data_IF_582920338816
#
_entry.id   IF_582920338816
#
_cell.length_a   1.000
_cell.length_b   1.000
_cell.length_c   1.000
_cell.angle_alpha   90.00
_cell.angle_beta   90.00
_cell.angle_gamma   90.00
#
_symmetry.space_group_name_H-M   'P 1'
#
loop_
_entity.id
_entity.type
_entity.pdbx_description
1 polymer ?
#
# COMPACT_ATOMS: atom_id res chain seq x y z
N UNK A 1 -28.89 -54.40 -5.92
CA UNK A 1 -28.13 -54.11 -5.73
C UNK A 1 -27.30 -53.22 -6.60
N UNK A 2 -27.57 -51.77 -6.45
CA UNK A 2 -26.60 -50.91 -7.35
C UNK A 2 -25.72 -50.28 -6.22
N UNK A 3 -24.42 -49.89 -6.63
CA UNK A 3 -23.38 -49.71 -5.46
C UNK A 3 -23.46 -48.29 -6.14
N UNK A 4 -23.97 -46.89 -5.62
CA UNK A 4 -23.27 -45.75 -6.30
C UNK A 4 -22.03 -45.09 -5.45
N UNK A 5 -20.85 -45.17 -6.23
CA UNK A 5 -19.65 -44.78 -6.14
C UNK A 5 -19.75 -42.92 -6.05
N UNK A 6 -20.19 -42.26 -4.97
CA UNK A 6 -19.60 -41.28 -4.83
C UNK A 6 -18.27 -40.77 -5.55
N UNK A 7 -18.07 -40.11 -6.23
CA UNK A 7 -17.19 -39.49 -7.13
C UNK A 7 -16.70 -38.01 -5.91
N UNK A 8 -15.58 -37.87 -5.06
CA UNK A 8 -15.45 -36.99 -4.32
C UNK A 8 -14.51 -36.26 -5.47
N UNK A 9 -14.75 -35.19 -5.13
CA UNK A 9 -14.62 -33.88 -6.10
C UNK A 9 -13.37 -33.80 -5.59
N UNK A 10 -12.02 -33.80 -5.79
CA UNK A 10 -10.25 -32.84 -5.46
C UNK A 10 -10.60 -31.78 -5.40
N UNK A 11 -10.73 -31.04 -4.88
CA UNK A 11 -10.43 -29.66 -4.97
C UNK A 11 -8.82 -29.73 -5.42
N UNK A 12 -8.67 -28.79 -6.32
CA UNK A 12 -7.09 -28.24 -6.85
C UNK A 12 -6.77 -27.42 -6.02
N UNK A 13 -5.57 -27.79 -5.19
CA UNK A 13 -5.35 -26.48 -4.48
C UNK A 13 -4.71 -25.14 -5.07
N UNK A 14 -5.15 -24.29 -4.79
CA UNK A 14 -5.33 -23.08 -5.28
C UNK A 14 -3.66 -22.82 -5.44
N UNK A 15 -3.00 -22.28 -6.73
CA UNK A 15 -1.51 -22.37 -6.74
C UNK A 15 -0.97 -21.23 -6.35
N UNK A 16 -0.06 -21.13 -5.15
CA UNK A 16 0.17 -19.83 -4.83
C UNK A 16 1.13 -18.91 -5.66
N UNK A 17 1.25 -17.84 -5.86
CA UNK A 17 2.44 -17.18 -6.58
C UNK A 17 3.50 -17.67 -6.49
N UNK A 18 4.45 -18.03 -7.03
CA UNK A 18 5.83 -18.63 -6.60
C UNK A 18 6.35 -17.55 -7.54
N UNK A 19 7.36 -16.17 -6.51
CA UNK A 19 8.17 -15.70 -7.27
C UNK A 19 9.96 -15.72 -6.85
N UNK A 20 10.29 -16.31 -8.47
CA UNK A 20 11.71 -17.32 -8.41
C UNK A 20 12.52 -16.28 -8.66
N UNK A 21 13.72 -16.41 -7.87
CA UNK A 21 14.55 -15.17 -7.62
C UNK A 21 16.27 -16.34 -7.91
N UNK A 22 16.69 -15.94 -9.15
CA UNK A 22 17.94 -16.06 -9.33
C UNK A 22 19.16 -15.21 -9.04
N UNK A 23 20.05 -15.30 -8.80
CA UNK A 23 21.09 -14.28 -8.08
C UNK A 23 22.69 -14.78 -9.25
N UNK A 24 22.83 -13.97 -10.23
CA UNK A 24 23.95 -13.80 -11.07
C UNK A 24 24.96 -12.28 -10.72
N UNK A 25 25.96 -12.74 -10.25
CA UNK A 25 26.81 -11.67 -9.76
C UNK A 25 26.07 -10.18 -9.59
N UNK A 26 25.86 -10.45 -8.02
CA UNK A 26 25.47 -8.60 -7.88
C UNK A 26 24.00 -8.17 -8.18
N UNK A 27 23.29 -8.53 -8.95
CA UNK A 27 21.77 -8.43 -10.14
C UNK A 27 20.81 -9.60 -9.34
N UNK A 28 19.54 -9.32 -9.43
CA UNK A 28 18.60 -9.89 -8.83
C UNK A 28 17.97 -9.96 -9.67
N UNK A 29 17.76 -11.10 -10.66
CA UNK A 29 16.46 -11.51 -11.88
C UNK A 29 15.58 -11.67 -10.96
N UNK A 30 14.20 -11.37 -11.25
CA UNK A 30 13.11 -11.12 -10.67
C UNK A 30 11.94 -11.56 -11.63
N UNK A 31 11.58 -13.42 -11.70
CA UNK A 31 10.77 -14.17 -12.57
C UNK A 31 9.34 -13.49 -12.01
N UNK A 32 8.89 -12.84 -12.37
CA UNK A 32 7.40 -12.72 -11.75
C UNK A 32 6.40 -13.08 -12.47
N UNK A 33 5.71 -14.05 -12.01
CA UNK A 33 4.95 -15.06 -12.44
C UNK A 33 3.52 -14.44 -12.72
N UNK A 34 3.15 -13.43 -11.84
CA UNK A 34 1.73 -12.80 -11.07
C UNK A 34 1.76 -11.32 -11.44
N UNK A 35 0.65 -10.62 -11.70
CA UNK A 35 0.03 -9.33 -11.94
C UNK A 35 0.26 -8.53 -10.55
N UNK A 36 0.28 -9.35 -9.67
CA UNK A 36 0.35 -8.81 -8.02
C UNK A 36 2.22 -8.08 -7.69
N UNK A 37 2.93 -9.62 -7.85
CA UNK A 37 4.44 -8.80 -7.77
C UNK A 37 5.04 -7.99 -8.66
N UNK A 38 4.35 -7.44 -9.88
CA UNK A 38 4.36 -6.72 -10.59
C UNK A 38 4.24 -5.79 -10.23
N UNK A 39 3.24 -5.32 -9.71
CA UNK A 39 2.44 -4.10 -8.79
C UNK A 39 3.77 -3.58 -7.88
N UNK A 40 4.51 -4.55 -7.31
CA UNK A 40 5.44 -3.90 -6.33
C UNK A 40 6.33 -3.06 -6.73
N UNK A 41 6.88 -3.08 -7.92
CA UNK A 41 8.02 -2.61 -8.67
C UNK A 41 7.41 -1.24 -8.69
N UNK A 42 6.25 -1.43 -9.09
CA UNK A 42 5.69 -0.01 -9.86
C UNK A 42 6.20 1.64 -8.61
N UNK A 43 5.54 1.28 -7.56
CA UNK A 43 6.36 2.42 -6.47
C UNK A 43 7.62 2.41 -5.93
N UNK A 44 7.92 1.33 -6.45
CA UNK A 44 9.75 1.55 -6.11
C UNK A 44 10.36 2.16 -7.09
N UNK A 45 10.34 2.09 -8.03
CA UNK A 45 10.49 2.44 -9.22
C UNK A 45 10.07 3.94 -9.70
N UNK A 46 8.86 4.28 -9.06
CA UNK A 46 8.63 5.72 -8.95
C UNK A 46 9.52 6.63 -7.83
N UNK A 47 9.21 5.96 -7.07
CA UNK A 47 9.94 6.59 -5.71
C UNK A 47 11.89 7.09 -6.20
N UNK A 48 12.05 5.67 -7.13
CA UNK A 48 13.18 6.24 -7.29
C UNK A 48 13.39 7.29 -8.60
N UNK A 49 12.67 7.35 -10.37
CA UNK A 49 12.57 8.55 -10.33
C UNK A 49 12.02 9.70 -9.59
N UNK A 50 11.24 9.90 -8.79
CA UNK A 50 11.10 10.79 -7.77
C UNK A 50 12.28 11.72 -7.27
N UNK A 51 13.20 10.68 -6.37
CA UNK A 51 14.38 10.92 -6.37
C UNK A 51 15.69 11.64 -6.27
N UNK A 52 15.13 11.03 -8.39
CA UNK A 52 16.33 11.71 -9.63
C UNK A 52 15.81 13.39 -9.83
N UNK A 53 14.78 13.75 -9.39
CA UNK A 53 14.54 15.04 -9.63
C UNK A 53 15.56 15.70 -8.91
N UNK A 54 15.95 17.02 -9.35
CA UNK A 54 16.35 18.04 -9.03
C UNK A 54 15.75 18.79 -7.76
N UNK A 55 14.68 18.86 -7.75
CA UNK A 55 13.61 19.28 -6.20
C UNK A 55 12.69 17.98 -6.57
N UNK A 56 13.05 17.27 -5.47
CA UNK A 56 12.15 15.71 -5.61
C UNK A 56 11.11 16.02 -4.33
N UNK A 57 9.67 15.20 -4.76
CA UNK A 57 8.55 15.10 -3.93
C UNK A 57 8.82 14.89 -3.10
N UNK A 58 9.73 13.15 -3.08
CA UNK A 58 9.95 12.42 -1.99
C UNK A 58 11.59 11.96 -2.60
N UNK A 59 11.96 11.75 -1.78
CA UNK A 59 13.60 11.26 -1.87
C UNK A 59 13.78 9.90 -1.01
N UNK A 60 14.23 8.67 -1.74
CA UNK A 60 13.98 7.21 -1.51
C UNK A 60 15.67 6.23 -1.47
N UNK A 61 16.21 6.75 -0.82
CA UNK A 61 17.41 6.41 -0.21
C UNK A 61 17.62 4.62 -0.75
N UNK A 62 16.44 4.00 -0.62
CA UNK A 62 16.09 2.23 -0.96
C UNK A 62 15.89 2.20 -1.90
N UNK A 63 15.14 2.99 -3.15
CA UNK A 63 14.81 2.91 -3.98
C UNK A 63 16.07 3.13 -5.06
N UNK A 64 16.89 4.30 -4.61
CA UNK A 64 17.70 4.39 -5.41
C UNK A 64 18.78 3.49 -5.64
N UNK A 65 18.74 2.41 -4.25
CA UNK A 65 20.07 1.40 -4.23
C UNK A 65 19.21 0.49 -4.61
N UNK A 66 18.18 0.04 -4.66
CA UNK A 66 17.30 -0.97 -5.28
C UNK A 66 17.35 -1.31 -6.70
N UNK A 67 16.77 -0.34 -7.36
CA UNK A 67 16.76 -0.20 -8.98
C UNK A 67 17.39 -0.23 -9.42
N UNK A 68 19.02 0.01 -9.28
CA UNK A 68 19.97 -0.31 -10.33
C UNK A 68 20.57 -2.21 -10.20
N UNK A 69 19.82 -2.64 -8.95
CA UNK A 69 20.17 -4.35 -8.61
C UNK A 69 18.75 -5.09 -9.36
N UNK A 70 18.18 -4.46 -9.65
CA UNK A 70 16.79 -5.53 -10.12
C UNK A 70 16.74 -5.14 -11.76
N UNK A 71 16.90 -6.82 -12.17
CA UNK A 71 16.70 -6.57 -13.95
C UNK A 71 15.36 -7.14 -14.22
N UNK A 72 14.55 -5.88 -14.98
CA UNK A 72 13.26 -5.46 -15.05
C UNK A 72 13.23 -4.25 -16.73
N UNK A 73 12.31 -4.92 -17.02
CA UNK A 73 12.37 -3.33 -17.85
C UNK A 73 11.42 -2.49 -17.10
N UNK A 74 12.04 -1.03 -16.64
CA UNK A 74 11.43 0.04 -15.87
C UNK A 74 11.00 0.98 -17.27
N UNK A 75 11.73 0.84 -18.31
CA UNK A 75 11.45 1.64 -19.21
C UNK A 75 9.73 1.86 -19.95
N UNK A 76 9.11 1.02 -19.49
CA UNK A 76 7.71 1.48 -19.97
C UNK A 76 7.04 2.44 -18.82
N UNK A 77 7.59 2.67 -17.52
CA UNK A 77 6.99 3.64 -17.19
C UNK A 77 7.35 5.14 -16.78
N UNK A 78 8.31 5.41 -17.78
CA UNK A 78 9.44 6.54 -17.65
C UNK A 78 8.40 7.51 -17.80
N UNK A 79 7.52 7.63 -18.91
CA UNK A 79 6.36 8.79 -18.87
C UNK A 79 5.10 8.55 -18.32
N UNK A 80 5.06 7.23 -17.27
CA UNK A 80 3.83 7.87 -16.11
C UNK A 80 3.88 9.12 -15.28
N UNK A 81 3.50 10.20 -15.71
CA UNK A 81 4.35 11.49 -15.24
C UNK A 81 2.86 11.41 -13.59
N UNK A 82 1.89 11.05 -13.82
CA UNK A 82 0.89 11.23 -12.92
C UNK A 82 0.55 10.44 -11.52
N UNK A 83 1.27 9.10 -12.57
CA UNK A 83 1.56 7.91 -11.35
C UNK A 83 2.65 8.59 -10.48
N UNK A 84 4.05 9.24 -11.16
CA UNK A 84 5.07 9.51 -10.77
C UNK A 84 4.62 10.39 -9.40
N UNK A 85 3.76 11.80 -10.28
CA UNK A 85 3.86 12.72 -8.67
C UNK A 85 3.08 12.48 -7.88
N UNK A 86 1.75 11.57 -8.39
CA UNK A 86 1.13 10.51 -7.33
C UNK A 86 1.58 9.91 -6.30
N UNK A 87 1.98 9.28 -6.66
CA UNK A 87 3.23 7.84 -5.81
C UNK A 87 4.11 8.71 -4.79
N UNK A 88 4.83 9.34 -5.47
CA UNK A 88 5.53 10.24 -4.38
C UNK A 88 4.91 11.19 -3.36
N UNK A 89 3.89 11.89 -3.79
CA UNK A 89 2.92 13.06 -3.14
C UNK A 89 2.29 11.93 -2.02
N UNK A 90 1.68 11.04 -2.23
CA UNK A 90 1.35 9.76 -1.12
C UNK A 90 2.04 9.58 -0.18
N UNK A 91 3.23 8.76 -0.51
CA UNK A 91 3.90 8.46 0.02
C UNK A 91 4.75 9.44 1.34
N UNK A 92 5.04 10.74 0.72
CA UNK A 92 5.24 11.95 1.49
C UNK A 92 4.24 12.26 2.17
N UNK A 93 3.09 12.03 2.22
CA UNK A 93 1.93 12.35 3.00
C UNK A 93 1.82 11.21 4.35
N UNK A 94 2.26 10.13 3.74
CA UNK A 94 1.48 8.69 4.59
C UNK A 94 2.78 9.41 5.99
N UNK A 95 4.28 9.30 5.29
CA UNK A 95 5.27 9.61 6.31
C UNK A 95 5.16 10.53 7.25
N UNK A 96 4.71 11.94 6.48
CA UNK A 96 4.91 13.02 7.58
C UNK A 96 3.12 12.35 8.62
N UNK A 97 2.14 11.78 8.07
CA UNK A 97 1.29 11.34 9.24
C UNK A 97 2.13 10.59 10.19
N UNK A 98 2.45 9.67 9.58
CA UNK A 98 3.21 8.57 10.65
C UNK A 98 4.13 9.37 11.29
N UNK A 99 4.68 10.32 11.33
CA UNK A 99 6.17 10.94 11.90
C UNK A 99 4.82 11.85 13.08
N UNK A 100 4.05 12.63 12.36
CA UNK A 100 3.05 13.14 13.60
C UNK A 100 2.46 12.37 14.43
N UNK A 101 1.91 10.74 14.27
CA UNK A 101 1.62 10.35 15.04
C UNK A 101 2.21 9.27 16.25
N UNK A 102 3.49 9.40 15.51
CA UNK A 102 4.82 9.12 16.45
C UNK A 102 5.25 9.70 17.61
N UNK A 103 4.65 11.09 16.98
CA UNK A 103 5.42 12.40 17.76
C UNK A 103 4.36 12.61 19.09
N UNK A 104 3.01 12.42 18.54
CA UNK A 104 1.80 12.89 19.50
C UNK A 104 1.54 11.75 20.23
N UNK A 105 1.91 10.44 20.10
CA UNK A 105 0.67 9.59 20.95
C UNK A 105 1.81 8.56 21.70
N UNK A 106 1.27 8.72 22.47
CA UNK A 106 1.58 7.27 24.01
C UNK A 106 2.18 5.16 23.33
N UNK A 107 3.42 4.99 23.70
CA UNK A 107 3.84 4.36 22.91
C UNK A 107 2.62 3.38 21.52
N UNK A 108 3.55 4.58 21.04
CA UNK A 108 2.85 4.49 19.16
C UNK A 108 3.70 3.03 18.75
N UNK A 109 2.19 2.32 17.93
CA UNK A 109 2.99 1.10 17.68
C UNK A 109 2.81 1.52 15.58
N UNK A 110 3.41 1.00 14.93
CA UNK A 110 2.85 1.14 13.19
C UNK A 110 2.76 0.42 12.54
N UNK A 111 2.15 0.15 11.78
CA UNK A 111 1.56 -1.37 11.14
C UNK A 111 1.37 -1.06 9.93
N UNK A 112 2.13 -1.49 8.82
CA UNK A 112 2.25 -1.37 7.49
C UNK A 112 1.62 -2.53 6.98
N UNK A 113 0.08 -2.13 6.61
CA UNK A 113 -0.45 -3.85 5.89
C UNK A 113 -0.57 -3.49 4.31
N UNK A 114 0.23 -4.52 3.71
CA UNK A 114 0.55 -4.89 2.05
C UNK A 114 1.89 -3.79 1.93
N UNK A 115 2.85 -4.13 2.81
CA UNK A 115 4.07 -2.92 3.33
C UNK A 115 5.28 -3.44 1.82
N UNK A 116 5.05 -4.52 1.17
CA UNK A 116 5.88 -4.03 0.09
C UNK A 116 6.97 -4.13 -0.27
N UNK A 117 7.90 -3.58 -0.93
CA UNK A 117 8.83 -2.72 -0.79
C UNK A 117 9.52 -1.55 -0.24
N UNK A 118 8.07 -0.68 0.48
CA UNK A 118 7.86 0.34 1.34
C UNK A 118 9.22 0.55 1.92
N UNK A 119 9.76 1.31 2.15
CA UNK A 119 10.77 1.54 2.77
C UNK A 119 10.98 2.63 3.89
N UNK A 120 9.46 3.32 4.00
CA UNK A 120 9.48 4.29 5.05
C UNK A 120 9.57 4.51 6.52
N UNK A 121 10.47 3.42 7.16
CA UNK A 121 11.18 3.25 7.93
C UNK A 121 12.25 4.21 7.66
N UNK A 122 13.12 3.80 6.96
CA UNK A 122 13.65 4.23 6.37
C UNK A 122 13.84 6.17 6.16
N UNK A 123 13.34 6.37 5.24
CA UNK A 123 12.67 7.78 4.78
C UNK A 123 12.61 8.40 6.46
N UNK A 124 12.01 8.04 7.43
CA UNK A 124 11.18 8.63 8.33
C UNK A 124 12.60 9.09 9.08
N UNK A 125 13.81 8.06 8.87
CA UNK A 125 14.63 8.61 10.03
C UNK A 125 14.44 8.46 11.80
N UNK A 126 15.18 9.49 12.34
CA UNK A 126 15.27 9.98 13.40
C UNK A 126 13.32 10.40 13.68
N UNK A 127 12.76 10.51 12.78
CA UNK A 127 11.38 10.98 12.91
C UNK A 127 10.62 9.75 13.44
N UNK A 128 11.31 8.42 12.99
CA UNK A 128 10.33 7.02 13.73
C UNK A 128 10.76 6.74 15.42
N UNK A 129 11.62 7.72 15.77
CA UNK A 129 12.19 7.56 17.07
C UNK A 129 12.18 6.38 17.61
N UNK A 130 11.81 5.38 18.77
CA UNK A 130 11.94 4.01 18.87
C UNK A 130 10.91 3.48 18.79
N UNK A 131 9.56 3.99 18.22
CA UNK A 131 8.29 3.23 17.28
C UNK A 131 8.54 1.91 16.82
N UNK A 132 7.97 0.84 17.56
CA UNK A 132 8.58 -0.53 16.83
C UNK A 132 7.49 -0.63 15.04
N UNK A 133 7.40 -0.91 14.28
CA UNK A 133 6.87 -0.74 12.46
C UNK A 133 7.17 -3.07 12.80
N UNK A 134 5.46 -2.99 12.07
CA UNK A 134 5.18 -4.05 11.98
C UNK A 134 5.03 -4.00 10.31
N UNK A 135 5.54 -4.42 9.67
CA UNK A 135 5.55 -4.59 8.06
C UNK A 135 4.94 -6.05 7.65
N UNK A 136 3.50 -6.13 7.34
CA UNK A 136 3.04 -7.29 6.76
C UNK A 136 2.40 -7.46 5.35
N UNK A 137 2.73 -8.08 4.72
CA UNK A 137 2.52 -8.72 3.56
C UNK A 137 2.77 -10.11 3.22
N UNK A 138 1.98 -11.08 2.12
CA UNK A 138 1.79 -12.41 1.44
C UNK A 138 3.36 -13.05 2.03
N UNK A 139 3.38 -14.43 2.15
CA UNK A 139 4.51 -15.00 2.70
C UNK A 139 5.36 -14.26 1.24
N UNK A 140 5.42 -14.97 -0.08
CA UNK A 140 6.22 -14.34 -1.14
C UNK A 140 6.98 -12.92 -0.78
N UNK A 141 5.98 -12.23 -0.67
CA UNK A 141 6.03 -10.82 -1.07
C UNK A 141 7.31 -10.26 0.19
N UNK A 142 7.47 -10.62 1.45
CA UNK A 142 8.14 -10.52 2.50
C UNK A 142 9.17 -11.67 2.39
N UNK A 143 9.39 -12.63 1.75
CA UNK A 143 10.60 -13.67 1.40
C UNK A 143 11.74 -12.61 0.37
N UNK A 144 10.74 -11.85 -0.32
CA UNK A 144 11.10 -11.24 -1.45
C UNK A 144 11.58 -9.32 -0.74
N UNK A 145 11.14 -9.27 0.24
CA UNK A 145 11.46 -8.15 0.69
C UNK A 145 12.70 -8.63 1.74
N UNK A 146 12.70 -9.46 2.77
CA UNK A 146 13.84 -9.98 3.43
C UNK A 146 15.15 -10.32 2.80
N UNK A 147 15.12 -10.86 1.26
CA UNK A 147 16.54 -10.53 0.25
C UNK A 147 16.80 -9.01 -0.19
N UNK A 148 15.81 -8.18 -0.33
CA UNK A 148 16.26 -7.02 -1.34
C UNK A 148 16.33 -5.69 0.08
N UNK A 149 15.23 -5.61 1.25
CA UNK A 149 15.27 -4.90 2.16
C UNK A 149 14.99 -5.75 3.21
N UNK A 150 16.43 -6.27 3.80
CA UNK A 150 16.24 -7.19 5.28
C UNK A 150 16.18 -5.86 5.99
N UNK A 151 15.04 -6.26 7.31
CA UNK A 151 14.35 -5.58 8.01
C UNK A 151 15.35 -5.07 8.77
N UNK A 152 15.02 -3.60 9.60
CA UNK A 152 16.51 -2.55 10.15
C UNK A 152 15.77 -3.12 11.84
N UNK A 153 16.47 -2.29 12.89
CA UNK A 153 15.90 -2.42 14.20
C UNK A 153 14.83 -1.93 14.08
N UNK A 154 13.95 -2.38 14.76
CA UNK A 154 12.43 -1.50 15.41
C UNK A 154 11.34 -2.42 13.88
N UNK A 155 11.90 -2.87 12.81
CA UNK A 155 10.84 -3.09 11.95
C UNK A 155 10.67 -4.94 12.08
N UNK A 156 9.29 -5.18 12.23
CA UNK A 156 8.99 -6.96 12.68
C UNK A 156 8.63 -7.01 11.30
N UNK A 157 8.84 -8.37 10.75
CA UNK A 157 8.22 -8.68 9.16
C UNK A 157 7.26 -10.00 9.95
N UNK A 158 5.57 -9.49 9.02
CA UNK A 158 4.90 -10.44 9.14
C UNK A 158 4.35 -10.74 7.69
N UNK A 159 4.59 -12.39 7.37
CA UNK A 159 4.44 -13.01 6.68
C UNK A 159 2.87 -13.72 6.55
N UNK A 160 1.94 -12.98 6.32
CA UNK A 160 0.57 -13.32 6.71
C UNK A 160 -0.48 -12.16 5.38
N UNK A 161 -1.56 -12.77 5.43
CA UNK A 161 -2.76 -12.09 4.96
C UNK A 161 -3.05 -10.81 5.88
N UNK A 162 -3.49 -9.61 5.04
CA UNK A 162 -3.96 -8.93 5.82
C UNK A 162 -5.64 -8.78 6.52
N UNK A 163 -5.95 -10.11 6.09
CA UNK A 163 -7.27 -10.72 6.34
C UNK A 163 -7.10 -11.45 7.46
N UNK A 164 -6.24 -12.07 7.75
CA UNK A 164 -6.32 -13.23 9.04
C UNK A 164 -6.07 -12.43 10.34
N UNK A 165 -6.39 -13.00 11.01
CA UNK A 165 -6.71 -13.10 12.70
C UNK A 165 -5.56 -13.21 13.68
N UNK A 166 -4.86 -14.13 13.25
CA UNK A 166 -3.65 -14.55 14.25
C UNK A 166 -2.79 -13.07 14.73
N UNK A 167 -1.87 -12.55 12.92
CA UNK A 167 -1.23 -11.49 13.52
C UNK A 167 -2.14 -10.33 14.53
N UNK A 168 -3.13 -9.81 14.51
CA UNK A 168 -3.75 -8.52 15.62
C UNK A 168 -4.12 -9.26 16.56
N UNK A 169 -4.08 -10.60 16.91
CA UNK A 169 -3.89 -11.22 18.19
C UNK A 169 -2.68 -11.16 19.01
N UNK A 170 -2.08 -11.47 18.32
CA UNK A 170 -0.66 -11.40 18.56
C UNK A 170 0.07 -10.16 18.79
N UNK A 171 -0.68 -8.94 17.93
CA UNK A 171 0.09 -7.61 18.62
C UNK A 171 -0.56 -7.34 19.64
N UNK A 172 -1.56 -7.38 19.65
CA UNK A 172 -2.43 -6.69 21.12
C UNK A 172 -2.41 -7.64 22.43
N UNK A 173 -1.62 -8.68 22.26
CA UNK A 173 -1.32 -9.93 23.02
C UNK A 173 0.19 -8.67 23.85
N UNK A 174 1.24 -8.34 22.46
CA UNK A 174 2.50 -8.06 22.67
C UNK A 174 2.76 -6.39 23.04
N UNK A 175 1.58 -5.59 23.15
CA UNK A 175 1.47 -4.19 23.19
C UNK A 175 -0.23 -3.77 23.48
N UNK A 176 -0.40 -4.40 25.04
CA UNK A 176 -1.56 -4.29 25.35
C UNK A 176 -2.02 -2.50 25.53
N UNK A 177 -1.14 -1.57 25.68
CA UNK A 177 -0.61 -0.50 26.16
C UNK A 177 -0.48 0.27 24.92
N UNK A 178 -0.74 0.01 23.97
CA UNK A 178 -0.52 0.96 22.86
C UNK A 178 -1.36 1.52 21.78
N UNK A 179 -0.77 2.70 21.75
CA UNK A 179 -1.86 3.33 20.24
C UNK A 179 -1.25 2.68 18.82
N UNK A 180 -2.12 2.08 18.35
CA UNK A 180 -1.72 1.37 16.72
C UNK A 180 -2.49 2.57 15.68
N UNK A 181 -1.15 2.74 14.51
CA UNK A 181 -1.35 3.38 13.22
C UNK A 181 -1.65 2.28 12.63
N UNK A 182 -2.38 2.02 11.50
CA UNK A 182 -2.35 1.09 10.52
C UNK A 182 -2.36 1.94 9.57
N UNK A 183 -1.19 1.51 8.48
CA UNK A 183 -0.77 2.34 7.22
C UNK A 183 -1.85 1.18 5.93
N UNK A 184 -2.21 1.60 5.29
CA UNK A 184 -2.61 1.04 3.88
C UNK A 184 -2.62 1.66 2.67
N UNK A 185 -1.46 1.60 2.21
CA UNK A 185 -0.64 2.19 1.31
C UNK A 185 -1.19 1.14 -0.33
N UNK A 186 -1.67 1.89 -1.04
CA UNK A 186 -1.84 1.35 -2.44
C UNK A 186 -2.06 -0.06 -2.87
N UNK A 187 -3.03 -0.49 -1.33
CA UNK A 187 -3.85 -2.06 -1.58
C UNK A 187 -5.11 -2.13 -1.48
N UNK A 188 -6.10 -1.23 -0.70
CA UNK A 188 -7.27 -1.69 -0.87
C UNK A 188 -8.23 -1.69 -2.00
N UNK A 189 -7.26 -0.63 -3.36
CA UNK A 189 -8.11 -1.08 -4.58
C UNK A 189 -8.48 -2.25 -5.03
N UNK A 190 -7.35 -3.23 -4.89
CA UNK A 190 -6.93 -4.48 -5.60
C UNK A 190 -8.13 -5.66 -5.08
N UNK A 191 -8.80 -5.36 -4.19
CA UNK A 191 -9.29 -6.16 -3.18
C UNK A 191 -10.96 -6.37 -3.18
N UNK A 192 -12.07 -6.96 -3.36
CA UNK A 192 -13.15 -6.85 -3.32
C UNK A 192 -14.06 -6.36 -2.12
N UNK A 193 -14.61 -5.23 -2.30
CA UNK A 193 -15.59 -4.30 -1.46
C UNK A 193 -15.96 -4.49 -0.26
N UNK A 194 -16.39 -6.58 -0.38
CA UNK A 194 -16.93 -7.30 0.73
C UNK A 194 -15.49 -7.33 1.70
N UNK A 195 -14.22 -7.93 0.77
CA UNK A 195 -12.66 -8.06 1.96
C UNK A 195 -12.07 -6.90 2.84
N UNK A 196 -12.65 -5.51 2.15
CA UNK A 196 -12.26 -4.09 2.71
C UNK A 196 -13.17 -4.29 4.00
N UNK A 197 -14.24 -4.21 3.45
CA UNK A 197 -15.24 -3.92 4.60
C UNK A 197 -15.04 -4.89 5.57
N UNK A 198 -14.93 -5.88 5.78
CA UNK A 198 -14.14 -7.01 6.75
C UNK A 198 -12.80 -6.86 7.05
N UNK A 199 -11.99 -6.21 6.66
CA UNK A 199 -11.14 -5.95 7.04
C UNK A 199 -11.29 -4.60 8.36
N UNK A 200 -11.69 -3.75 7.60
CA UNK A 200 -11.99 -2.71 8.38
C UNK A 200 -13.24 -3.04 9.90
N UNK A 201 -13.75 -4.03 9.41
CA UNK A 201 -15.16 -4.40 11.03
C UNK A 201 -14.04 -5.16 11.95
N UNK A 202 -13.13 -6.20 11.24
CA UNK A 202 -12.12 -6.58 11.98
C UNK A 202 -11.03 -5.57 13.20
N UNK A 203 -10.24 -4.50 12.55
CA UNK A 203 -9.49 -3.44 13.02
C UNK A 203 -10.40 -2.96 14.09
N UNK A 204 -11.95 -2.49 13.60
CA UNK A 204 -12.58 -1.65 14.68
C UNK A 204 -13.13 -2.43 15.64
N UNK A 205 -13.48 -3.68 15.77
CA UNK A 205 -13.82 -5.01 16.92
C UNK A 205 -12.64 -4.53 17.85
N UNK A 206 -10.81 -4.79 17.56
CA UNK A 206 -10.22 -5.45 18.10
C UNK A 206 -9.05 -4.32 18.82
N UNK A 207 -9.74 -3.04 17.83
CA UNK A 207 -8.03 -1.86 17.82
C UNK A 207 -8.63 -0.74 18.40
N UNK A 208 -9.32 -0.94 19.69
CA UNK A 208 -10.04 0.34 20.01
C UNK A 208 -8.96 1.79 20.15
N UNK A 209 -9.17 2.87 19.90
CA UNK A 209 -8.45 3.97 20.01
C UNK A 209 -6.92 3.89 19.13
N UNK A 210 -7.10 3.36 18.27
CA UNK A 210 -6.36 2.82 16.95
C UNK A 210 -7.00 3.86 14.97
N UNK A 211 -5.52 4.13 14.83
CA UNK A 211 -6.04 5.31 13.54
C UNK A 211 -6.19 4.53 12.52
N UNK A 212 -6.52 4.76 11.46
CA UNK A 212 -6.24 4.01 10.37
C UNK A 212 -5.97 5.17 8.89
N UNK A 213 -5.01 5.57 8.54
CA UNK A 213 -4.43 5.93 7.11
C UNK A 213 -4.57 4.52 5.87
N UNK A 214 -5.42 5.49 5.00
CA UNK A 214 -5.40 4.59 3.80
C UNK A 214 -5.51 5.57 2.56
N UNK A 215 -5.58 4.76 1.41
CA UNK A 215 -5.93 5.68 0.65
C UNK A 215 -6.79 4.76 -0.36
N UNK A 216 -7.77 5.51 -0.97
CA UNK A 216 -8.92 5.03 -2.34
C UNK A 216 -9.18 5.74 -3.29
N UNK A 217 -9.47 5.09 -4.33
CA UNK A 217 -10.10 5.22 -5.58
C UNK A 217 -11.38 5.74 -5.71
N UNK A 218 -11.60 6.53 -6.73
CA UNK A 218 -13.06 6.34 -7.15
C UNK A 218 -13.47 5.07 -7.91
N UNK A 219 -14.72 4.73 -7.61
CA UNK A 219 -15.64 3.91 -9.10
C UNK A 219 -15.33 4.22 -10.27
N UNK A 220 -15.32 5.49 -10.43
CA UNK A 220 -14.99 5.87 -11.93
C UNK A 220 -13.83 5.33 -12.35
N UNK A 221 -12.92 5.60 -11.02
CA UNK A 221 -11.62 4.91 -11.66
C UNK A 221 -11.01 3.46 -11.80
N UNK A 222 -11.61 2.96 -11.44
CA UNK A 222 -12.10 1.14 -11.15
C UNK A 222 -12.28 0.91 -12.88
N UNK A 223 -13.47 1.79 -13.76
CA UNK A 223 -14.06 1.23 -14.89
C UNK A 223 -13.28 1.95 -15.69
N UNK A 224 -12.26 2.32 -15.94
CA UNK A 224 -10.71 3.55 -16.42
C UNK A 224 -9.79 2.68 -16.46
N UNK A 225 -9.32 2.26 -15.08
CA UNK A 225 -8.02 1.32 -14.76
C UNK A 225 -6.87 0.80 -15.62
N UNK A 226 -7.83 0.29 -16.81
CA UNK A 226 -6.86 -0.14 -17.68
C UNK A 226 -6.21 0.75 -18.44
N UNK A 227 -6.77 2.37 -18.52
CA UNK A 227 -6.02 3.55 -18.78
C UNK A 227 -5.36 4.05 -18.34
N UNK A 228 -5.14 3.79 -16.86
CA UNK A 228 -4.59 4.30 -15.91
C UNK A 228 -2.54 4.36 -16.23
N UNK A 229 -1.70 5.30 -16.09
CA UNK A 229 -0.63 5.37 -16.77
C UNK A 229 0.53 4.86 -16.36
N UNK A 230 0.22 4.28 -14.99
CA UNK A 230 1.65 2.82 -14.82
C UNK A 230 0.62 1.57 -15.43
N UNK A 231 -0.81 0.98 -14.65
CA UNK A 231 -1.43 0.31 -14.41
C UNK A 231 -1.57 -0.54 -16.28
N UNK A 232 -2.01 0.45 -17.13
CA UNK A 232 -2.78 -0.26 -18.86
C UNK A 232 -1.11 -1.30 -18.80
N UNK A 233 0.31 -1.17 -18.19
CA UNK A 233 1.59 -2.06 -18.50
C UNK A 233 1.62 -3.13 -17.60
N UNK A 234 0.31 -3.20 -16.88
CA UNK A 234 0.49 -4.44 -16.28
C UNK A 234 -1.33 -5.39 -16.25
N UNK A 235 -1.39 -6.31 -15.99
CA UNK A 235 -2.51 -7.56 -15.78
C UNK A 235 -3.16 -7.15 -14.63
N UNK A 236 -2.89 -6.20 -13.39
CA UNK A 236 -3.56 -5.24 -12.25
C UNK A 236 -4.70 -4.51 -12.69
N UNK A 237 -6.07 -5.13 -11.76
CA UNK A 237 -7.15 -3.79 -12.17
C UNK A 237 -7.89 -3.18 -10.72
N UNK A 238 -8.30 -2.08 -10.82
CA UNK A 238 -9.13 -1.98 -9.77
C UNK A 238 -9.79 -2.80 -9.28
N UNK A 239 -10.62 -3.33 -8.58
CA UNK A 239 -11.76 -4.12 -7.89
C UNK A 239 -12.54 -2.99 -6.96
N UNK A 240 -11.65 -2.50 -6.38
CA UNK A 240 -12.93 -1.36 -4.93
C UNK A 240 -12.42 -0.03 -5.97
N UNK A 241 -13.54 0.26 -5.35
CA UNK A 241 -13.56 1.95 -5.62
C UNK A 241 -14.90 2.71 -4.57
N UNK A 242 -14.46 3.96 -3.83
CA UNK A 242 -15.06 4.49 -2.80
C UNK A 242 -15.52 6.04 -3.21
N UNK A 243 -16.69 6.20 -3.31
CA UNK A 243 -16.97 7.31 -3.87
C UNK A 243 -17.36 8.64 -2.72
N UNK A 244 -17.96 7.68 -1.55
CA UNK A 244 -18.50 8.38 0.04
C UNK A 244 -17.35 8.29 0.88
N UNK A 245 -16.58 9.28 1.13
CA UNK A 245 -15.19 9.74 2.14
C UNK A 245 -15.93 9.08 3.77
N UNK A 246 -17.19 9.00 3.35
CA UNK A 246 -17.89 8.69 5.46
C UNK A 246 -18.24 6.97 4.57
N UNK A 247 -17.86 6.23 3.88
CA UNK A 247 -18.63 4.59 3.91
C UNK A 247 -18.20 4.00 4.70
N UNK A 248 -16.98 3.67 5.37
CA UNK A 248 -16.08 2.75 5.90
C UNK A 248 -17.62 3.88 7.37
N UNK A 249 -17.81 4.72 7.77
CA UNK A 249 -18.53 4.90 9.06
C UNK A 249 -19.90 3.61 9.32
N UNK A 250 -19.85 3.27 7.59
CA UNK A 250 -21.32 2.41 7.65
C UNK A 250 -20.94 1.07 7.93
N UNK A 251 -20.02 0.62 8.09
CA UNK A 251 -19.30 -0.88 8.13
C UNK A 251 -19.36 -1.11 9.58
N UNK A 252 -18.99 0.00 10.70
CA UNK A 252 -18.89 0.28 12.04
C UNK A 252 -19.18 0.95 12.81
N UNK A 253 -19.95 1.17 13.96
CA UNK A 253 -20.36 2.25 14.34
C UNK A 253 -19.61 3.28 15.20
N UNK A 254 -18.38 2.32 15.72
CA UNK A 254 -16.93 3.22 15.82
C UNK A 254 -15.75 3.17 14.98
N UNK A 255 -16.31 3.06 13.88
CA UNK A 255 -15.29 4.09 13.02
C UNK A 255 -15.66 5.51 12.57
N UNK A 256 -14.68 6.14 12.96
CA UNK A 256 -15.24 8.27 12.42
C UNK A 256 -13.93 8.37 12.03
N UNK A 257 -14.20 9.22 10.76
CA UNK A 257 -13.36 9.55 10.33
C UNK A 257 -12.87 10.96 10.66
N UNK A 258 -11.38 11.29 10.57
CA UNK A 258 -10.58 12.53 10.74
C UNK A 258 -10.66 13.25 9.87
N UNK A 259 -10.17 12.80 9.30
CA UNK A 259 -9.38 13.90 7.53
C UNK A 259 -10.24 13.49 6.40
N UNK A 260 -10.36 13.69 5.61
CA UNK A 260 -9.94 13.69 3.98
C UNK A 260 -8.91 14.29 3.00
N UNK A 261 -8.49 13.87 2.40
CA UNK A 261 -7.52 14.58 1.50
C UNK A 261 -7.79 13.87 0.11
N UNK A 262 -7.51 15.48 -1.00
CA UNK A 262 -7.80 14.87 -2.32
C UNK A 262 -6.28 15.32 -3.02
N UNK A 263 -6.37 14.13 -3.61
CA UNK A 263 -4.40 14.44 -4.71
C UNK A 263 -4.79 15.09 -5.19
N UNK A 264 -5.30 15.75 -6.31
CA UNK A 264 -5.67 16.47 -7.26
C UNK A 264 -5.56 17.73 -6.91
N UNK A 265 -6.26 18.54 -5.50
CA UNK A 265 -6.39 19.92 -5.11
C UNK A 265 -5.57 20.27 -3.82
N UNK A 266 -5.27 18.93 -2.91
CA UNK A 266 -4.68 19.55 -1.72
C UNK A 266 -3.08 19.57 -1.21
N UNK A 267 -2.42 19.11 -2.54
CA UNK A 267 -1.19 18.92 -2.25
C UNK A 267 -0.76 19.96 -3.49
N UNK A 268 0.31 21.18 -3.31
CA UNK A 268 0.76 21.63 -4.19
C UNK A 268 1.56 21.43 -5.12
N UNK A 269 2.06 19.76 -4.70
CA UNK A 269 3.45 19.19 -5.37
C UNK A 269 2.47 18.78 -6.68
N UNK A 270 1.26 18.32 -6.56
CA UNK A 270 0.70 18.00 -7.93
C UNK A 270 1.13 19.29 -9.06
N UNK A 271 1.43 20.22 -9.18
CA UNK A 271 1.71 21.10 -9.97
C UNK A 271 2.84 20.46 -10.62
N UNK A 272 3.62 19.39 -10.44
CA UNK A 272 4.69 18.67 -11.31
C UNK A 272 4.31 18.38 -12.17
N UNK A 273 3.26 17.41 -12.16
CA UNK A 273 2.46 16.92 -13.44
C UNK A 273 2.47 17.86 -14.89
N UNK A 274 2.74 18.89 -14.56
CA UNK A 274 2.69 20.00 -15.33
C UNK A 274 1.11 20.82 -15.51
N UNK A 275 1.21 21.69 -16.73
CA UNK A 275 -0.08 22.76 -16.66
C UNK A 275 -0.96 22.46 -16.86
N UNK A 276 -1.27 21.39 -18.29
CA UNK A 276 -2.33 20.83 -18.26
C UNK A 276 -3.14 19.78 -17.66
N UNK A 277 -2.20 18.73 -17.28
CA UNK A 277 -2.47 18.03 -16.27
C UNK A 277 -3.00 18.43 -15.20
N UNK A 278 -2.70 19.39 -14.59
CA UNK A 278 -2.88 20.05 -13.31
C UNK A 278 -3.94 20.77 -13.33
N UNK A 279 -4.80 21.17 -14.07
CA UNK A 279 -5.82 22.23 -14.37
C UNK A 279 -6.79 20.93 -14.87
N UNK A 280 -6.76 19.88 -15.50
CA UNK A 280 -7.13 19.20 -15.95
C UNK A 280 -8.04 18.20 -14.68
N UNK A 281 -6.88 17.45 -13.91
CA UNK A 281 -7.39 17.17 -12.56
C UNK A 281 -7.70 18.02 -11.57
N UNK A 282 -7.63 19.49 -11.18
CA UNK A 282 -8.97 20.23 -10.39
C UNK A 282 -10.36 20.41 -11.26
N UNK A 283 -10.69 20.67 -12.36
CA UNK A 283 -11.45 21.23 -13.09
C UNK A 283 -12.51 20.14 -13.13
N UNK A 284 -11.98 18.97 -13.68
CA UNK A 284 -12.90 17.52 -14.27
C UNK A 284 -13.20 16.84 -13.03
N UNK A 285 -14.63 17.11 -12.41
CA UNK A 285 -14.84 16.22 -10.96
C UNK A 285 -14.65 14.88 -11.26
N UNK A 286 -14.94 14.00 -12.41
CA UNK A 286 -14.44 12.52 -11.78
C UNK A 286 -12.79 12.45 -12.06
N UNK A 287 -12.03 13.41 -12.22
CA UNK A 287 -10.87 13.13 -12.12
C UNK A 287 -10.04 13.89 -10.52
N UNK A 288 -10.69 14.77 -10.46
CA UNK A 288 -10.71 15.68 -8.98
C UNK A 288 -10.83 14.86 -7.85
N UNK A 289 -11.74 13.58 -7.58
CA UNK A 289 -12.21 13.32 -6.89
C UNK A 289 -11.70 11.82 -6.84
N UNK A 290 -10.57 11.43 -8.13
CA UNK A 290 -10.67 10.29 -8.55
C UNK A 290 -9.75 9.55 -7.51
N UNK A 291 -8.96 10.17 -6.36
CA UNK A 291 -7.97 9.83 -5.46
C UNK A 291 -8.07 10.61 -4.60
N UNK A 292 -7.64 9.94 -3.29
CA UNK A 292 -8.33 10.53 -1.93
C UNK A 292 -7.34 9.51 -0.83
N UNK A 293 -7.22 10.17 0.17
CA UNK A 293 -5.92 9.62 1.83
C UNK A 293 -7.23 10.10 2.28
N UNK A 294 -7.81 8.70 3.13
CA UNK A 294 -8.52 8.93 4.16
C UNK A 294 -8.11 8.50 5.49
N UNK A 295 -8.26 9.28 6.53
CA UNK A 295 -7.92 9.15 8.14
C UNK A 295 -9.06 9.17 8.85
N UNK A 296 -8.88 7.61 9.51
CA UNK A 296 -9.82 7.13 10.42
C UNK A 296 -9.63 7.21 11.90
N UNK A 297 -10.22 7.06 12.89
CA UNK A 297 -10.04 6.85 14.37
C UNK A 297 -11.09 5.81 14.52
N UNK A 298 -10.42 4.58 15.30
CA UNK A 298 -11.55 3.46 15.89
C UNK A 298 -11.68 4.55 17.55
N UNK A 299 -13.06 4.49 17.94
CA UNK A 299 -12.97 4.60 19.41
C UNK A 299 -13.54 3.66 20.12
#
# INVERSE_FOLDING_TARGET
MIEGRLKARRTQPTAHPVIVIHRLKETVMLEIENAVSETLLIPLYIKYLSSQQPDPILYDAAACRLIPQIEYDFSKFDHAYRSIAGTAIRAHYFDNMTADFIRHRKNPVIVELGCGLDSRHERLGNRAGEAPFYLLDLPDVIALREKLLPPRAGETLIAASAFDEEWMDNLLQSHPDAQFLFLIEGVLMYFPKENVRDLFQKLAQRFHGSEILFDVTSTWMTKVSDRHDALKHTRARFAFGCDNDREPELWAANLHMIAAKYLATDFPAWRKTGFFSYWIMRLFPPMRNSYRFLYYRVD
#
